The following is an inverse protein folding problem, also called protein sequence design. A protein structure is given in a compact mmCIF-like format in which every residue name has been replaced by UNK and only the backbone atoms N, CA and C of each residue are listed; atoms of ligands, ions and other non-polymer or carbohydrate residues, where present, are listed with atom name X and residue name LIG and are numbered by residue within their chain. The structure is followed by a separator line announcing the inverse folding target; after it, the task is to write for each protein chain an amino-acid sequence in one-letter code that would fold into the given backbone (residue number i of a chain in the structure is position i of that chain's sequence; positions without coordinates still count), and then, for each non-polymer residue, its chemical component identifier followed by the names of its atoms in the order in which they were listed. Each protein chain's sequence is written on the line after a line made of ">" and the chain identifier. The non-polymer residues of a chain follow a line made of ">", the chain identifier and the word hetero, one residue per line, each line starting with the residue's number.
data_IF_747195599419
#
_entry.id   IF_747195599419
#
_cell.length_a   1.000
_cell.length_b   1.000
_cell.length_c   1.000
_cell.angle_alpha   90.00
_cell.angle_beta   90.00
_cell.angle_gamma   90.00
#
_symmetry.space_group_name_H-M   'P 1'
#
loop_
_entity.id
_entity.type
_entity.pdbx_description
1 polymer ?
#
# COMPACT_ATOMS: atom_id res chain seq x y z
N UNK A 1 -0.70 -1.94 26.10
CA UNK A 1 0.08 -2.01 25.43
C UNK A 1 -0.84 -1.47 24.14
N UNK A 2 -0.06 -1.91 22.89
CA UNK A 2 -0.36 -1.39 21.73
C UNK A 2 0.16 -2.01 20.39
N UNK A 3 -1.05 -1.93 19.48
CA UNK A 3 -0.39 -3.00 18.35
C UNK A 3 -0.04 -1.59 16.54
N UNK A 4 1.58 -2.34 16.78
CA UNK A 4 1.62 -1.23 15.89
C UNK A 4 1.37 -1.52 14.47
N UNK A 5 0.97 -1.23 13.57
CA UNK A 5 0.86 -0.82 11.85
C UNK A 5 1.24 -0.49 11.21
N UNK A 6 1.92 -1.43 9.66
CA UNK A 6 2.29 -0.91 8.70
C UNK A 6 1.62 -1.09 7.67
N UNK A 7 1.31 -0.62 6.71
CA UNK A 7 1.23 -0.85 4.83
C UNK A 7 2.38 -1.08 4.31
N UNK A 8 2.39 -1.89 3.70
CA UNK A 8 3.78 -2.53 2.96
C UNK A 8 2.90 -2.99 1.59
N UNK A 9 4.46 -2.34 0.43
CA UNK A 9 4.06 -2.34 -1.49
C UNK A 9 3.42 -3.58 -1.31
N UNK A 10 2.85 -4.15 -1.75
CA UNK A 10 2.49 -5.52 -2.55
C UNK A 10 3.69 -6.29 -3.38
N UNK A 11 4.31 -4.93 -4.34
CA UNK A 11 5.20 -4.72 -5.95
C UNK A 11 6.42 -4.79 -4.74
N UNK A 12 6.91 -4.53 -3.46
CA UNK A 12 8.13 -4.48 -3.22
C UNK A 12 9.34 -5.76 -3.35
N UNK A 13 8.50 -6.87 -3.45
CA UNK A 13 9.48 -7.99 -3.76
C UNK A 13 9.94 -7.71 -5.16
N UNK A 14 9.50 -7.35 -6.38
CA UNK A 14 9.22 -7.15 -7.77
C UNK A 14 10.49 -6.27 -7.65
N UNK A 15 11.71 -6.65 -8.99
CA UNK A 15 12.57 -5.73 -9.67
C UNK A 15 12.33 -4.76 -10.09
N UNK A 16 10.56 -4.13 -10.26
CA UNK A 16 10.43 -3.00 -10.26
C UNK A 16 10.14 -1.71 -9.16
N UNK A 17 10.26 -2.51 -8.00
CA UNK A 17 10.44 -1.41 -6.93
C UNK A 17 12.09 -1.46 -6.36
N UNK A 18 12.86 -1.92 -6.99
CA UNK A 18 13.77 -1.37 -6.22
C UNK A 18 14.56 0.13 -7.31
N UNK A 19 14.05 1.26 -7.60
CA UNK A 19 14.24 2.22 -8.58
C UNK A 19 15.57 2.83 -8.00
N UNK A 20 16.01 3.70 -8.42
CA UNK A 20 17.13 4.34 -8.25
C UNK A 20 17.26 4.93 -6.87
N UNK A 21 18.19 5.14 -6.41
CA UNK A 21 18.32 5.49 -5.17
C UNK A 21 17.71 6.83 -4.19
N UNK A 22 16.92 7.77 -5.31
CA UNK A 22 15.99 8.82 -4.51
C UNK A 22 14.48 8.53 -5.08
N UNK A 23 13.88 7.48 -5.33
CA UNK A 23 12.44 6.97 -5.80
C UNK A 23 12.44 5.53 -6.11
N UNK A 24 12.48 4.98 -4.90
CA UNK A 24 12.63 3.38 -4.83
C UNK A 24 11.20 4.02 -4.10
N UNK A 25 10.46 1.76 -4.01
CA UNK A 25 9.42 1.65 -3.05
C UNK A 25 9.67 2.09 -1.62
N UNK A 26 8.36 3.15 -1.56
CA UNK A 26 8.43 3.75 -0.33
C UNK A 26 8.35 2.63 1.12
N UNK A 27 8.22 1.23 0.85
CA UNK A 27 8.24 -0.03 1.88
C UNK A 27 9.80 0.03 1.91
N UNK A 28 10.61 0.33 1.09
CA UNK A 28 12.03 -0.23 1.20
C UNK A 28 12.77 0.19 1.94
N UNK A 29 12.26 1.82 1.86
CA UNK A 29 12.23 3.01 2.84
C UNK A 29 11.92 3.45 4.27
N UNK A 30 10.68 2.22 4.80
CA UNK A 30 9.91 2.17 5.56
C UNK A 30 9.50 3.76 5.83
N UNK A 31 9.12 3.86 4.60
CA UNK A 31 8.36 5.76 4.61
C UNK A 31 6.80 5.42 3.90
N UNK A 32 6.53 3.99 4.08
CA UNK A 32 4.80 3.94 4.25
C UNK A 32 3.61 4.57 4.92
N UNK A 33 2.91 4.07 5.29
CA UNK A 33 1.64 4.85 6.28
C UNK A 33 1.93 3.80 7.69
N UNK A 34 1.65 3.97 8.29
CA UNK A 34 2.59 3.43 9.76
C UNK A 34 1.74 4.19 11.16
N UNK A 35 0.61 3.61 11.56
CA UNK A 35 -0.30 4.00 12.75
C UNK A 35 0.29 3.06 14.30
N UNK A 36 -0.20 3.50 15.16
CA UNK A 36 -0.56 2.71 16.33
C UNK A 36 -1.61 2.81 17.36
N UNK A 37 -2.11 1.12 16.78
CA UNK A 37 -3.68 1.07 17.39
C UNK A 37 -3.46 1.01 18.97
N UNK A 38 -4.76 1.26 19.25
CA UNK A 38 -4.90 0.63 21.13
C UNK A 38 -5.26 -0.71 20.97
N UNK A 39 -5.31 -1.38 21.68
CA UNK A 39 -5.51 -3.02 22.23
C UNK A 39 -7.27 -2.95 22.31
N UNK A 40 -7.82 -2.54 21.57
CA UNK A 40 -8.92 -3.21 21.42
C UNK A 40 -9.23 -3.00 19.91
N UNK A 41 -10.30 -4.36 19.37
CA UNK A 41 -10.78 -4.54 18.34
C UNK A 41 -11.03 -3.40 17.64
N UNK A 42 -11.80 -2.44 18.52
CA UNK A 42 -12.36 -0.82 17.89
C UNK A 42 -11.37 -0.07 17.54
N UNK A 43 -9.96 -0.16 18.25
CA UNK A 43 -8.98 0.53 18.06
C UNK A 43 -8.13 -0.17 17.26
N UNK A 44 -7.85 -1.00 16.79
CA UNK A 44 -7.42 -1.67 15.32
C UNK A 44 -7.73 -1.14 14.22
N UNK A 45 -9.57 -1.34 14.39
CA UNK A 45 -9.98 -0.99 13.14
C UNK A 45 -10.26 0.56 12.64
N UNK A 46 -10.39 1.54 13.66
CA UNK A 46 -9.61 3.21 13.40
C UNK A 46 -9.24 3.04 13.29
N UNK A 47 -7.39 2.49 13.38
CA UNK A 47 -6.01 2.62 12.73
C UNK A 47 -6.07 2.50 11.46
N UNK A 48 -6.46 1.34 11.37
CA UNK A 48 -7.01 1.01 9.76
C UNK A 48 -7.33 2.02 9.14
N UNK A 49 -8.73 2.72 9.07
CA UNK A 49 -9.38 3.39 8.66
C UNK A 49 -8.31 4.51 8.30
N UNK A 50 -7.42 4.78 9.71
CA UNK A 50 -6.64 6.26 9.11
C UNK A 50 -5.96 6.06 8.08
N UNK A 51 -5.24 4.72 8.64
CA UNK A 51 -4.24 4.14 7.48
C UNK A 51 -4.54 4.02 5.84
N UNK A 52 -5.85 3.46 5.91
CA UNK A 52 -6.56 3.87 4.50
C UNK A 52 -6.37 5.02 4.06
N UNK A 53 -6.80 6.18 4.84
CA UNK A 53 -7.44 7.56 4.27
C UNK A 53 -5.51 8.15 3.96
N UNK A 54 -4.92 7.95 4.95
CA UNK A 54 -3.49 8.27 4.42
C UNK A 54 -2.73 7.73 3.35
N UNK A 55 -2.83 6.45 3.20
CA UNK A 55 -2.11 5.87 2.30
C UNK A 55 -3.24 6.51 0.82
N UNK A 56 -4.50 6.91 0.78
CA UNK A 56 -4.99 7.47 -0.13
C UNK A 56 -4.59 8.78 -0.64
N UNK A 57 -4.31 9.81 0.45
CA UNK A 57 -3.64 10.81 0.24
C UNK A 57 -2.30 10.78 -0.06
N UNK A 58 -1.57 9.90 0.35
CA UNK A 58 -0.03 9.88 0.10
C UNK A 58 0.20 9.17 -1.42
N UNK A 59 -1.30 8.96 -2.46
CA UNK A 59 -0.98 8.46 -3.79
C UNK A 59 -0.64 6.75 -3.55
N UNK A 60 -1.02 6.10 -2.77
CA UNK A 60 -0.74 4.75 -2.46
C UNK A 60 -2.56 4.48 -3.07
N UNK A 61 -2.34 3.03 -4.21
CA UNK A 61 -3.51 2.81 -4.63
C UNK A 61 -3.99 1.00 -3.95
N UNK A 62 -5.12 1.38 -3.55
CA UNK A 62 -5.25 -0.18 -3.08
C UNK A 62 -5.92 -0.74 -4.42
N UNK A 63 -5.17 -2.49 -3.96
CA UNK A 63 -5.83 -3.25 -4.80
C UNK A 63 -6.42 -4.44 -4.02
N UNK A 64 -7.07 -5.26 -5.28
CA UNK A 64 -7.84 -6.51 -4.45
C UNK A 64 -6.74 -7.68 -3.42
N UNK A 65 -5.40 -7.29 -3.80
CA UNK A 65 -4.31 -8.35 -3.46
C UNK A 65 -3.62 -6.90 -1.58
N UNK A 66 -4.15 -6.29 -1.96
CA UNK A 66 -3.00 -5.29 -0.98
C UNK A 66 -2.99 -3.97 -1.17
N UNK A 67 -2.20 -2.99 -1.02
CA UNK A 67 -1.54 -1.54 -1.18
C UNK A 67 -0.30 -1.94 -2.29
N UNK A 68 -0.22 -0.32 -2.96
CA UNK A 68 0.60 -0.22 -3.45
C UNK A 68 1.06 1.31 -3.59
N UNK A 69 2.59 1.62 -2.84
CA UNK A 69 2.67 2.61 -2.91
C UNK A 69 3.05 3.37 -4.20
N UNK A 70 2.88 5.16 -3.97
CA UNK A 70 2.88 5.51 -5.05
C UNK A 70 3.84 5.61 -5.83
N UNK A 71 5.34 5.03 -5.83
CA UNK A 71 6.54 4.70 -6.96
C UNK A 71 5.99 3.96 -7.48
N UNK A 72 5.56 2.61 -6.74
CA UNK A 72 5.45 1.20 -7.82
C UNK A 72 4.08 1.65 -8.93
N UNK A 73 2.75 2.24 -8.09
CA UNK A 73 1.50 2.17 -8.88
C UNK A 73 2.13 3.46 -9.61
N UNK A 74 3.03 4.23 -9.75
CA UNK A 74 3.57 4.65 -10.94
C UNK A 74 4.42 4.16 -12.15
N UNK A 75 4.91 2.66 -11.89
CA UNK A 75 5.34 1.76 -12.64
C UNK A 75 4.68 1.22 -13.85
N UNK A 76 4.89 1.18 -15.00
CA UNK A 76 3.93 0.78 -16.09
C UNK A 76 3.60 -0.70 -15.70
N UNK A 77 4.00 -1.08 -15.79
CA UNK A 77 4.73 -2.60 -15.47
C UNK A 77 3.23 -2.95 -14.06
N UNK A 78 3.23 -2.57 -13.20
CA UNK A 78 2.00 -2.82 -12.54
C UNK A 78 0.85 -1.85 -12.66
N UNK A 79 1.12 -0.62 -13.65
CA UNK A 79 -0.49 -0.19 -14.09
C UNK A 79 -1.11 -1.21 -15.16
N UNK A 80 -0.54 -1.98 -15.38
CA UNK A 80 -1.23 -3.18 -16.45
C UNK A 80 -2.03 -4.44 -15.62
N UNK A 81 -0.89 -4.70 -14.51
CA UNK A 81 -1.59 -5.84 -13.84
C UNK A 81 -2.57 -4.92 -12.92
N UNK A 82 -2.50 -4.41 -12.55
CA UNK A 82 -3.72 -2.87 -11.75
C UNK A 82 -4.55 -3.22 -12.89
N UNK A 83 -4.94 -2.85 -13.63
CA UNK A 83 -6.13 -2.67 -15.04
C UNK A 83 -6.36 -4.05 -14.88
N UNK A 84 -5.77 -4.71 -15.44
CA UNK A 84 -6.19 -6.72 -15.62
C UNK A 84 -6.93 -6.52 -14.55
N UNK A 85 -6.48 -6.73 -13.43
CA UNK A 85 -7.55 -6.67 -11.95
C UNK A 85 -8.63 -6.27 -11.78
N UNK A 86 -8.40 -4.88 -12.37
CA UNK A 86 -9.71 -4.48 -12.16
C UNK A 86 -11.04 -4.64 -12.85
N UNK A 87 -10.69 -4.99 -14.42
CA UNK A 87 -11.30 -5.22 -15.12
C UNK A 87 -12.04 -7.07 -14.85
N UNK A 88 -11.59 -7.90 -14.52
CA UNK A 88 -11.84 -9.44 -13.97
C UNK A 88 -12.83 -9.61 -12.67
N UNK A 89 -12.63 -8.05 -12.11
CA UNK A 89 -13.65 -7.52 -10.85
C UNK A 89 -15.03 -7.05 -11.31
N UNK A 90 -14.80 -6.74 -12.36
CA UNK A 90 -16.57 -5.99 -12.76
C UNK A 90 -17.21 -7.06 -13.31
N UNK A 91 -16.99 -8.27 -14.30
CA UNK A 91 -17.21 -9.19 -14.38
C UNK A 91 -17.85 -10.40 -13.53
N UNK A 92 -18.12 -10.20 -12.10
CA UNK A 92 -18.44 -10.94 -11.10
C UNK A 92 -19.62 -10.26 -10.22
#
# INVERSE_FOLDING_TARGET
>A
MGVWIEFRCENRSNPSAAGPSRGRCESHENNGPMEMARETNDGVLDALRCLGNEARKSGWKRTRYGWICAYCAAQPTVLTELKASWEESVDE
#
